data_IF_520359348250
#
_entry.id   IF_520359348250
#
_cell.length_a   1.000
_cell.length_b   1.000
_cell.length_c   1.000
_cell.angle_alpha   90.00
_cell.angle_beta   90.00
_cell.angle_gamma   90.00
#
_symmetry.space_group_name_H-M   'P 1'
#
loop_
_entity.id
_entity.type
_entity.pdbx_description
1 polymer ?
#
# COMPACT_ATOMS: atom_id res chain seq x y z
N UNK A 1 -28.34 24.26 -42.45
CA UNK A 1 -28.48 25.31 -43.37
C UNK A 1 -27.78 24.31 -44.83
N UNK A 2 -28.69 25.07 -45.92
CA UNK A 2 -29.00 24.30 -47.09
C UNK A 2 -27.68 24.05 -48.17
N UNK A 3 -27.97 23.04 -49.18
CA UNK A 3 -27.35 22.66 -50.21
C UNK A 3 -27.32 23.28 -51.63
N UNK A 4 -26.67 23.01 -52.42
CA UNK A 4 -26.92 22.71 -53.71
C UNK A 4 -25.57 21.77 -54.28
N UNK A 5 -26.23 21.02 -55.32
CA UNK A 5 -27.38 20.60 -56.51
C UNK A 5 -26.99 21.26 -57.65
N UNK A 6 -27.03 20.40 -58.78
CA UNK A 6 -27.10 20.65 -60.10
C UNK A 6 -25.90 19.91 -60.64
N UNK A 7 -26.01 18.55 -61.26
CA UNK A 7 -26.94 17.92 -62.13
C UNK A 7 -26.70 18.77 -63.82
N UNK A 8 -25.96 18.00 -64.24
CA UNK A 8 -26.98 17.20 -66.27
C UNK A 8 -26.08 17.24 -67.08
N UNK A 9 -26.03 15.98 -67.47
CA UNK A 9 -26.13 15.35 -68.78
C UNK A 9 -24.96 16.30 -70.28
N UNK A 10 -24.14 14.89 -70.31
CA UNK A 10 -24.27 14.72 -72.40
C UNK A 10 -23.65 13.11 -72.12
N UNK A 11 -24.38 12.22 -72.64
CA UNK A 11 -24.95 11.77 -73.83
C UNK A 11 -23.60 10.97 -74.54
N UNK A 12 -23.75 9.57 -74.14
CA UNK A 12 -24.06 8.59 -75.40
C UNK A 12 -22.78 8.78 -76.50
N UNK A 13 -21.53 7.80 -76.62
CA UNK A 13 -20.72 7.80 -78.11
C UNK A 13 -19.79 6.91 -77.99
N UNK A 14 -20.28 6.08 -78.89
CA UNK A 14 -18.59 4.91 -78.88
C UNK A 14 -19.41 3.58 -78.53
N UNK A 15 -20.07 3.23 -77.82
CA UNK A 15 -19.74 1.06 -78.06
C UNK A 15 -19.74 0.82 -79.68
N UNK A 16 -18.42 0.82 -80.08
CA UNK A 16 -17.81 -0.24 -80.91
C UNK A 16 -16.34 -0.56 -80.80
N UNK A 17 -15.45 -1.27 -81.12
CA UNK A 17 -14.19 -1.90 -81.19
C UNK A 17 -13.49 -1.82 -79.95
N UNK A 18 -12.97 -2.65 -79.73
CA UNK A 18 -12.91 -4.10 -80.20
C UNK A 18 -12.65 -4.96 -78.92
N UNK A 19 -13.86 -6.63 -79.81
CA UNK A 19 -13.24 -7.62 -79.27
C UNK A 19 -11.87 -8.30 -79.94
N UNK A 20 -10.53 -7.76 -79.56
CA UNK A 20 -9.97 -8.66 -79.88
C UNK A 20 -10.10 -9.57 -79.24
N UNK A 21 -10.80 -10.69 -79.59
CA UNK A 21 -10.44 -12.19 -79.51
C UNK A 21 -9.34 -12.10 -80.54
N UNK A 22 -8.13 -12.09 -80.31
CA UNK A 22 -6.80 -12.72 -80.96
C UNK A 22 -6.78 -14.01 -80.27
N UNK A 23 -7.06 -14.95 -80.77
CA UNK A 23 -6.60 -16.35 -80.54
C UNK A 23 -5.35 -16.53 -80.35
N UNK A 24 -4.04 -15.73 -79.90
CA UNK A 24 -3.13 -16.27 -79.96
C UNK A 24 -2.65 -17.80 -80.59
N UNK A 25 -1.59 -17.94 -81.15
CA UNK A 25 -1.62 -18.92 -81.82
C UNK A 25 -1.07 -19.94 -80.97
N UNK A 26 -1.74 -21.11 -80.15
CA UNK A 26 -1.34 -22.03 -79.89
C UNK A 26 -0.32 -22.77 -80.25
N UNK A 27 0.61 -22.36 -78.60
CA UNK A 27 1.84 -22.35 -78.60
C UNK A 27 1.97 -24.52 -79.40
N UNK A 28 2.82 -24.89 -80.55
CA UNK A 28 2.57 -26.57 -80.79
C UNK A 28 3.27 -27.15 -79.65
N UNK A 29 4.09 -26.30 -78.92
CA UNK A 29 4.16 -27.01 -77.43
C UNK A 29 3.84 -26.87 -76.43
N UNK A 30 2.46 -28.16 -76.12
CA UNK A 30 1.40 -28.22 -75.03
C UNK A 30 1.71 -27.73 -73.34
N UNK A 31 3.42 -28.32 -72.99
CA UNK A 31 3.70 -27.97 -71.91
C UNK A 31 3.70 -25.90 -71.62
N UNK A 32 4.24 -25.62 -73.01
CA UNK A 32 4.82 -23.91 -72.58
C UNK A 32 2.98 -23.84 -73.04
N UNK A 33 1.63 -24.18 -73.74
CA UNK A 33 0.60 -23.76 -73.94
C UNK A 33 0.58 -23.41 -71.80
N UNK A 34 0.46 -24.67 -71.70
CA UNK A 34 -0.01 -24.50 -69.89
C UNK A 34 0.29 -23.80 -68.96
N UNK A 35 1.78 -23.70 -69.41
CA UNK A 35 2.41 -22.44 -68.95
C UNK A 35 1.66 -20.54 -68.77
N UNK A 36 1.68 -20.42 -69.84
CA UNK A 36 0.90 -19.52 -70.87
C UNK A 36 -0.38 -19.13 -69.94
N UNK A 37 -1.24 -20.47 -69.76
CA UNK A 37 -2.71 -19.89 -69.28
C UNK A 37 -2.34 -20.05 -67.60
N UNK A 38 -1.08 -20.29 -66.86
CA UNK A 38 -1.16 -20.49 -65.51
C UNK A 38 -1.40 -21.62 -64.71
N UNK A 39 -1.63 -22.87 -65.84
CA UNK A 39 -1.77 -24.47 -65.26
C UNK A 39 -0.33 -24.80 -65.08
N UNK A 40 0.08 -24.06 -63.98
CA UNK A 40 1.40 -24.87 -63.92
C UNK A 40 1.64 -26.38 -63.23
N UNK A 41 0.98 -26.79 -62.21
CA UNK A 41 1.02 -28.16 -61.91
C UNK A 41 0.90 -29.11 -62.77
N UNK A 42 -0.38 -28.64 -64.05
CA UNK A 42 -0.04 -29.69 -64.51
C UNK A 42 0.85 -29.45 -66.10
N UNK A 43 1.48 -28.77 -66.26
CA UNK A 43 2.67 -28.25 -67.39
C UNK A 43 3.51 -29.14 -66.38
N UNK A 44 4.23 -29.42 -65.60
CA UNK A 44 5.10 -30.30 -64.35
C UNK A 44 4.62 -31.73 -64.50
N UNK A 45 3.10 -31.98 -64.68
CA UNK A 45 2.95 -33.32 -64.39
C UNK A 45 3.15 -33.60 -65.99
N UNK A 46 2.94 -32.96 -66.95
CA UNK A 46 3.14 -33.45 -68.56
C UNK A 46 4.55 -33.80 -68.79
N UNK A 47 5.16 -32.60 -68.42
CA UNK A 47 6.55 -32.40 -68.74
C UNK A 47 7.23 -33.00 -68.12
N UNK A 48 7.01 -33.73 -67.04
CA UNK A 48 7.69 -35.02 -66.34
C UNK A 48 7.47 -36.50 -67.02
N UNK A 49 6.03 -36.53 -67.09
CA UNK A 49 6.18 -37.61 -68.15
C UNK A 49 6.30 -37.67 -69.62
N UNK A 50 6.74 -36.59 -70.29
CA UNK A 50 7.36 -36.82 -71.25
C UNK A 50 8.67 -36.91 -71.12
N UNK A 51 9.43 -36.32 -69.63
CA UNK A 51 10.86 -36.49 -69.58
C UNK A 51 11.30 -37.87 -69.16
N UNK A 52 10.50 -38.76 -68.28
CA UNK A 52 10.30 -40.03 -68.08
C UNK A 52 10.20 -41.03 -69.40
N UNK A 53 9.57 -40.52 -70.33
CA UNK A 53 9.20 -41.59 -71.23
C UNK A 53 10.50 -41.29 -72.50
N UNK A 54 11.50 -40.37 -72.12
CA UNK A 54 12.82 -39.68 -73.51
C UNK A 54 14.03 -39.36 -72.41
N UNK A 55 14.10 -40.22 -71.65
CA UNK A 55 15.52 -40.07 -71.07
C UNK A 55 16.55 -39.42 -72.02
N UNK A 56 17.37 -38.53 -71.66
CA UNK A 56 18.69 -38.23 -72.07
C UNK A 56 18.24 -37.28 -73.38
N UNK A 57 17.11 -37.14 -73.62
CA UNK A 57 16.76 -35.84 -74.71
C UNK A 57 16.96 -34.73 -74.19
N UNK A 58 17.45 -34.02 -74.70
CA UNK A 58 17.59 -32.57 -74.22
C UNK A 58 16.40 -31.73 -74.01
N UNK A 59 15.99 -31.69 -75.23
CA UNK A 59 14.38 -30.94 -75.01
C UNK A 59 13.50 -31.33 -74.32
N UNK A 60 13.20 -32.54 -73.86
CA UNK A 60 12.23 -32.90 -72.72
C UNK A 60 12.85 -32.77 -71.50
N UNK A 61 14.13 -32.73 -71.79
CA UNK A 61 14.83 -32.04 -70.06
C UNK A 61 14.87 -30.59 -69.73
N UNK A 62 14.70 -29.82 -71.00
CA UNK A 62 14.39 -28.04 -70.91
C UNK A 62 13.08 -28.28 -70.29
N UNK A 63 11.99 -28.80 -71.22
CA UNK A 63 10.45 -28.39 -70.86
C UNK A 63 10.45 -28.99 -69.34
N UNK A 64 10.52 -29.85 -68.81
CA UNK A 64 10.71 -29.97 -67.36
C UNK A 64 11.31 -29.16 -66.69
N UNK A 65 12.23 -28.82 -66.81
CA UNK A 65 13.18 -27.45 -66.00
C UNK A 65 11.76 -26.38 -66.36
N UNK A 66 11.90 -26.06 -67.23
CA UNK A 66 10.73 -24.61 -67.69
C UNK A 66 9.59 -24.79 -66.71
N UNK A 67 8.99 -25.87 -67.07
CA UNK A 67 7.94 -26.22 -66.19
C UNK A 67 7.69 -26.21 -64.45
N UNK A 68 8.98 -26.98 -64.02
CA UNK A 68 9.15 -26.67 -62.64
C UNK A 68 9.54 -25.36 -62.24
N UNK A 69 10.55 -24.57 -62.77
CA UNK A 69 10.98 -23.52 -62.32
C UNK A 69 9.56 -22.34 -61.91
N UNK A 70 8.41 -22.58 -63.70
CA UNK A 70 7.64 -21.67 -63.50
C UNK A 70 6.63 -22.03 -62.37
N UNK A 71 6.08 -23.30 -62.08
CA UNK A 71 5.48 -23.61 -60.83
C UNK A 71 5.94 -23.22 -59.55
N UNK A 72 7.34 -23.46 -59.32
CA UNK A 72 8.05 -23.24 -57.74
C UNK A 72 7.30 -21.55 -57.75
N UNK A 73 8.69 -20.65 -59.05
CA UNK A 73 8.17 -19.58 -58.97
C UNK A 73 6.71 -18.79 -58.74
N UNK A 74 5.40 -19.53 -59.12
CA UNK A 74 3.97 -19.36 -58.89
C UNK A 74 3.91 -20.02 -57.19
N UNK A 75 4.62 -20.77 -56.65
CA UNK A 75 3.83 -21.08 -55.18
C UNK A 75 4.86 -20.17 -54.27
N UNK A 76 5.92 -19.74 -54.79
CA UNK A 76 6.89 -18.39 -54.06
C UNK A 76 5.74 -17.23 -54.27
N UNK A 77 5.42 -16.38 -55.43
CA UNK A 77 4.60 -15.63 -55.32
C UNK A 77 3.64 -15.36 -54.70
N UNK A 78 2.78 -16.94 -54.53
CA UNK A 78 1.44 -17.12 -53.56
C UNK A 78 1.84 -16.94 -52.52
N UNK A 79 3.07 -17.76 -51.82
CA UNK A 79 3.12 -17.66 -50.38
C UNK A 79 3.49 -16.29 -49.92
N UNK A 80 4.18 -15.18 -51.38
CA UNK A 80 4.83 -13.82 -50.91
C UNK A 80 2.68 -13.27 -50.50
N UNK A 81 2.23 -13.53 -51.50
CA UNK A 81 0.88 -12.60 -50.97
C UNK A 81 0.35 -13.13 -50.08
N UNK A 82 0.10 -14.44 -49.57
CA UNK A 82 -0.14 -15.14 -48.05
C UNK A 82 0.78 -14.33 -47.23
N UNK A 83 2.03 -13.73 -47.08
CA UNK A 83 2.44 -12.92 -46.44
C UNK A 83 3.07 -13.84 -45.24
N UNK A 84 3.49 -15.18 -46.09
CA UNK A 84 4.76 -16.31 -45.79
C UNK A 84 5.77 -16.28 -46.66
N UNK A 85 6.73 -15.20 -46.60
CA UNK A 85 7.61 -14.71 -46.62
C UNK A 85 8.90 -15.67 -46.60
N UNK A 86 8.80 -16.27 -45.60
CA UNK A 86 10.20 -17.52 -45.15
C UNK A 86 9.88 -18.75 -46.27
N UNK A 87 8.79 -18.77 -46.42
CA UNK A 87 8.03 -19.73 -47.07
C UNK A 87 8.37 -19.97 -48.41
N UNK A 88 7.84 -18.78 -49.17
CA UNK A 88 7.90 -17.91 -50.44
C UNK A 88 9.58 -18.57 -50.95
N UNK A 89 10.85 -17.77 -50.03
CA UNK A 89 12.01 -17.77 -50.16
C UNK A 89 12.59 -19.38 -50.79
N UNK A 90 12.03 -20.39 -49.74
CA UNK A 90 12.07 -21.58 -49.79
C UNK A 90 11.72 -22.14 -51.59
N UNK A 91 10.61 -21.42 -51.65
CA UNK A 91 10.38 -21.91 -53.21
C UNK A 91 11.19 -21.31 -54.01
N UNK A 92 11.65 -20.07 -54.03
CA UNK A 92 12.55 -19.68 -54.90
C UNK A 92 14.14 -19.74 -55.22
N UNK A 93 14.15 -20.00 -54.05
CA UNK A 93 16.06 -20.94 -53.82
C UNK A 93 15.56 -22.05 -54.46
N UNK A 94 14.86 -23.01 -54.54
CA UNK A 94 14.41 -24.10 -54.69
C UNK A 94 14.35 -24.17 -56.53
N UNK A 95 13.56 -22.87 -57.08
CA UNK A 95 13.65 -22.35 -58.77
C UNK A 95 14.85 -21.99 -59.08
N UNK A 96 16.25 -21.22 -58.39
CA UNK A 96 17.16 -20.72 -58.09
C UNK A 96 17.98 -22.05 -58.63
N UNK A 97 17.91 -23.33 -58.08
CA UNK A 97 18.55 -24.06 -57.79
C UNK A 97 19.02 -25.22 -59.26
N UNK A 98 17.45 -24.85 -59.60
CA UNK A 98 17.34 -25.86 -61.36
C UNK A 98 17.46 -24.62 -62.32
N UNK A 99 17.25 -23.46 -62.02
CA UNK A 99 17.99 -22.43 -63.08
C UNK A 99 18.65 -21.08 -62.44
N UNK A 100 19.78 -21.27 -61.90
CA UNK A 100 20.61 -19.92 -61.27
C UNK A 100 20.88 -18.48 -62.38
N UNK A 101 20.24 -19.12 -63.92
CA UNK A 101 21.29 -17.80 -64.32
C UNK A 101 19.85 -16.93 -64.63
N UNK A 102 18.46 -17.22 -64.18
CA UNK A 102 17.33 -16.82 -64.73
C UNK A 102 16.93 -15.35 -63.61
N UNK A 103 17.27 -14.34 -64.24
CA UNK A 103 17.58 -12.87 -63.68
C UNK A 103 15.95 -12.72 -62.95
N UNK A 104 14.39 -13.32 -63.48
CA UNK A 104 13.04 -13.23 -62.89
C UNK A 104 13.79 -13.48 -60.97
N UNK A 105 14.00 -14.94 -61.00
CA UNK A 105 14.50 -15.67 -59.70
C UNK A 105 14.64 -14.93 -58.79
N UNK A 106 16.33 -14.17 -59.34
CA UNK A 106 17.10 -13.59 -58.31
C UNK A 106 15.96 -12.06 -57.89
N UNK A 107 15.26 -11.66 -58.73
CA UNK A 107 14.69 -10.15 -58.50
C UNK A 107 13.31 -10.22 -57.64
N UNK A 108 12.90 -11.97 -57.11
CA UNK A 108 11.95 -12.16 -56.45
C UNK A 108 12.77 -12.90 -55.41
N UNK A 109 13.95 -12.95 -55.35
CA UNK A 109 14.72 -13.38 -53.78
C UNK A 109 14.47 -12.59 -53.11
N UNK A 110 15.19 -11.24 -54.47
CA UNK A 110 15.41 -10.36 -53.27
C UNK A 110 14.68 -8.82 -53.05
N UNK A 111 13.34 -8.93 -53.29
CA UNK A 111 12.08 -8.67 -53.18
C UNK A 111 11.37 -9.07 -52.25
N UNK A 112 11.70 -10.20 -51.63
CA UNK A 112 11.13 -11.21 -50.35
C UNK A 112 12.02 -10.86 -49.57
N UNK A 113 13.78 -10.77 -49.42
CA UNK A 113 14.00 -10.50 -48.81
C UNK A 113 14.51 -8.96 -48.31
N UNK A 114 13.77 -8.32 -49.33
CA UNK A 114 13.57 -6.40 -48.63
C UNK A 114 12.59 -6.42 -48.01
N UNK A 115 11.34 -7.01 -48.43
CA UNK A 115 9.94 -7.28 -47.44
C UNK A 115 10.20 -7.75 -46.02
N UNK A 116 10.97 -8.99 -45.83
CA UNK A 116 11.47 -9.40 -44.47
C UNK A 116 12.28 -8.15 -43.56
N UNK A 117 13.11 -7.63 -44.75
CA UNK A 117 13.73 -6.70 -43.89
C UNK A 117 13.03 -5.47 -43.18
N UNK A 118 12.11 -4.94 -44.23
CA UNK A 118 10.93 -3.66 -43.79
C UNK A 118 10.36 -4.53 -42.85
N UNK A 119 9.83 -5.26 -42.25
CA UNK A 119 8.82 -6.12 -41.34
C UNK A 119 9.59 -6.24 -39.96
N UNK A 120 10.87 -6.59 -39.83
CA UNK A 120 11.68 -7.04 -39.16
C UNK A 120 12.08 -5.20 -38.31
N UNK A 121 12.92 -4.33 -39.51
CA UNK A 121 12.59 -3.24 -39.30
C UNK A 121 11.45 -1.99 -38.22
N UNK A 122 10.34 -2.60 -38.88
CA UNK A 122 8.93 -1.94 -38.34
C UNK A 122 9.24 -3.05 -37.14
N UNK A 123 9.32 -3.94 -37.12
CA UNK A 123 9.31 -4.29 -35.45
C UNK A 123 10.42 -3.62 -34.56
N UNK A 124 11.65 -3.58 -34.75
CA UNK A 124 12.98 -3.06 -34.26
C UNK A 124 12.73 -1.85 -33.82
N UNK A 125 11.91 -0.98 -35.10
CA UNK A 125 11.31 0.14 -34.23
C UNK A 125 10.60 0.44 -33.33
N UNK A 126 9.21 -0.19 -33.10
CA UNK A 126 8.38 -0.57 -32.62
C UNK A 126 8.74 -0.75 -30.90
N UNK A 127 10.09 -1.79 -31.05
CA UNK A 127 10.69 -1.89 -29.64
C UNK A 127 11.58 -0.84 -29.17
N UNK A 128 12.19 -0.75 -30.32
CA UNK A 128 13.00 0.83 -29.52
C UNK A 128 12.36 2.34 -29.03
N UNK A 129 10.91 2.37 -29.80
CA UNK A 129 9.89 3.60 -28.86
C UNK A 129 9.75 2.94 -27.61
N UNK A 130 9.30 1.81 -27.29
CA UNK A 130 8.78 1.36 -26.10
C UNK A 130 10.09 0.88 -24.95
N UNK A 131 11.34 1.35 -25.82
CA UNK A 131 12.17 1.24 -24.77
C UNK A 131 13.09 0.34 -24.44
N UNK A 132 12.82 -1.20 -25.17
CA UNK A 132 13.09 -2.37 -25.02
C UNK A 132 14.08 -2.54 -26.29
N UNK A 133 15.24 -2.27 -25.57
CA UNK A 133 16.70 -1.42 -26.72
C UNK A 133 17.25 -2.77 -26.99
N UNK A 134 17.54 -3.67 -25.87
CA UNK A 134 18.17 -5.33 -26.38
C UNK A 134 17.26 -5.83 -27.73
N UNK A 135 16.33 -6.08 -27.26
CA UNK A 135 15.04 -6.87 -28.13
C UNK A 135 15.00 -5.85 -29.68
N UNK A 136 15.46 -4.30 -29.59
CA UNK A 136 15.17 -3.66 -30.58
C UNK A 136 16.14 -4.04 -31.57
N UNK A 137 17.66 -3.91 -30.68
CA UNK A 137 18.82 -4.56 -31.26
C UNK A 137 18.75 -5.96 -32.21
N UNK A 138 18.24 -6.76 -31.55
CA UNK A 138 17.90 -8.20 -31.83
C UNK A 138 16.99 -8.06 -33.55
N UNK A 139 15.91 -7.36 -33.31
CA UNK A 139 15.32 -7.24 -34.46
C UNK A 139 16.06 -6.28 -35.80
N UNK A 140 16.83 -5.75 -35.25
CA UNK A 140 17.24 -4.41 -36.31
C UNK A 140 18.48 -5.90 -37.04
N UNK A 141 19.04 -7.00 -36.28
CA UNK A 141 20.43 -7.73 -36.45
C UNK A 141 19.29 -8.65 -37.20
N UNK A 142 18.14 -8.89 -37.45
CA UNK A 142 17.74 -9.92 -37.74
C UNK A 142 17.12 -9.17 -39.84
N UNK A 143 16.90 -7.88 -39.67
CA UNK A 143 16.78 -7.06 -40.87
C UNK A 143 17.73 -7.12 -41.51
N UNK A 144 18.96 -6.59 -41.19
CA UNK A 144 20.39 -6.52 -41.82
C UNK A 144 21.02 -8.27 -41.74
N UNK A 145 20.14 -9.19 -41.57
CA UNK A 145 20.58 -10.66 -42.08
C UNK A 145 20.26 -10.93 -43.17
N UNK A 146 18.37 -10.44 -43.51
CA UNK A 146 17.80 -10.45 -44.84
C UNK A 146 18.42 -9.12 -45.97
N UNK A 147 18.91 -7.82 -45.45
CA UNK A 147 19.27 -7.11 -46.36
C UNK A 147 20.30 -6.35 -46.01
N UNK A 148 22.19 -6.90 -46.28
CA UNK A 148 23.02 -6.24 -45.52
C UNK A 148 23.22 -5.20 -46.24
N UNK A 149 23.14 -4.08 -45.06
CA UNK A 149 23.32 -2.66 -45.18
C UNK A 149 22.22 -1.46 -45.38
N UNK A 150 21.20 -2.27 -45.23
CA UNK A 150 20.02 -1.38 -45.30
C UNK A 150 19.95 -0.19 -44.46
N UNK A 151 19.93 1.02 -44.74
CA UNK A 151 20.64 2.00 -43.92
C UNK A 151 19.86 2.09 -42.94
N UNK A 152 18.76 2.29 -43.13
CA UNK A 152 17.86 2.81 -41.63
C UNK A 152 18.17 1.55 -40.82
N UNK A 153 18.10 0.52 -40.96
CA UNK A 153 18.57 -0.85 -39.84
C UNK A 153 19.65 -0.81 -39.04
N UNK A 154 20.62 -0.43 -39.95
CA UNK A 154 22.47 0.08 -39.81
C UNK A 154 22.26 1.29 -38.31
N UNK A 155 21.40 2.32 -38.80
CA UNK A 155 21.68 3.67 -38.32
C UNK A 155 20.56 3.48 -36.95
N UNK A 156 19.24 2.86 -37.31
CA UNK A 156 18.41 2.54 -35.57
C UNK A 156 19.27 1.31 -34.51
N UNK A 157 20.02 0.49 -35.47
CA UNK A 157 21.08 -0.63 -34.12
C UNK A 157 21.59 0.22 -33.73
N UNK A 158 22.73 0.92 -34.03
CA UNK A 158 23.83 2.29 -34.12
C UNK A 158 23.00 2.57 -32.62
N UNK A 159 21.83 3.71 -33.02
CA UNK A 159 21.33 4.74 -31.92
C UNK A 159 20.40 3.53 -30.63
N UNK A 160 20.21 2.46 -31.00
CA UNK A 160 19.68 2.13 -29.87
C UNK A 160 20.93 1.10 -28.98
N UNK A 161 22.20 0.48 -29.43
CA UNK A 161 23.44 0.93 -28.98
C UNK A 161 24.07 1.63 -28.12
N UNK A 162 24.51 2.60 -28.67
CA UNK A 162 24.67 3.78 -27.95
C UNK A 162 23.67 4.35 -27.07
N UNK A 163 22.35 3.99 -26.91
CA UNK A 163 21.75 4.48 -25.80
C UNK A 163 21.80 3.18 -24.49
N UNK A 164 22.00 2.13 -24.78
CA UNK A 164 22.50 0.59 -24.17
C UNK A 164 23.76 0.42 -23.26
N UNK A 165 24.70 1.61 -24.24
CA UNK A 165 25.96 1.82 -23.79
C UNK A 165 25.92 3.20 -22.96
N UNK A 166 25.25 3.76 -22.99
CA UNK A 166 24.82 5.09 -21.95
C UNK A 166 23.89 4.76 -21.07
N UNK A 167 23.24 3.97 -21.00
CA UNK A 167 22.37 3.80 -20.05
C UNK A 167 23.46 2.62 -18.74
N UNK A 168 24.26 1.67 -19.42
CA UNK A 168 24.62 0.88 -18.42
C UNK A 168 26.31 2.16 -18.05
N UNK A 169 26.34 2.72 -18.89
CA UNK A 169 27.26 3.85 -18.14
C UNK A 169 26.91 4.61 -16.98
N UNK A 170 25.27 5.17 -16.91
CA UNK A 170 24.82 5.68 -15.87
C UNK A 170 24.20 5.02 -14.72
N UNK A 171 24.21 3.39 -15.27
CA UNK A 171 24.06 2.42 -14.19
C UNK A 171 25.55 2.18 -13.03
N UNK A 172 26.46 2.23 -13.89
CA UNK A 172 27.54 2.26 -12.93
C UNK A 172 28.20 2.96 -12.03
N UNK A 173 27.70 4.36 -12.73
CA UNK A 173 27.89 5.62 -12.03
C UNK A 173 27.17 5.96 -10.87
N UNK A 174 25.91 5.51 -10.54
CA UNK A 174 24.97 5.31 -9.66
C UNK A 174 25.55 4.42 -8.38
N UNK A 175 26.16 3.10 -8.99
CA UNK A 175 26.55 2.41 -8.50
C UNK A 175 27.71 2.77 -7.39
N UNK A 176 28.38 3.12 -7.97
CA UNK A 176 29.66 3.56 -7.62
C UNK A 176 29.73 4.74 -6.72
N UNK A 177 28.69 5.74 -7.10
CA UNK A 177 28.13 6.84 -5.64
C UNK A 177 27.60 5.97 -4.71
N UNK A 178 27.23 5.30 -4.55
CA UNK A 178 26.21 4.33 -3.48
C UNK A 178 27.08 3.75 -3.03
N UNK A 179 28.15 2.96 -3.60
CA UNK A 179 29.41 2.66 -2.98
C UNK A 179 29.90 3.02 -2.00
N UNK A 180 30.63 4.53 -2.88
CA UNK A 180 31.71 5.98 -1.87
C UNK A 180 30.48 6.73 -0.82
N UNK A 181 29.08 6.74 -1.05
CA UNK A 181 28.39 7.06 0.00
C UNK A 181 28.28 6.20 1.26
N UNK A 182 28.06 4.92 1.03
CA UNK A 182 27.59 3.90 2.04
C UNK A 182 29.08 4.04 2.51
N UNK A 183 30.20 4.04 2.18
CA UNK A 183 31.47 4.29 2.71
C UNK A 183 31.60 5.10 3.48
N UNK A 184 31.18 6.63 3.38
CA UNK A 184 31.17 7.58 4.35
C UNK A 184 29.63 7.86 5.37
N UNK A 185 28.84 6.85 5.14
CA UNK A 185 27.74 6.42 5.75
C UNK A 185 27.21 7.39 6.00
N UNK A 186 26.51 7.86 4.64
CA UNK A 186 25.40 8.40 3.95
C UNK A 186 24.15 7.36 3.80
N UNK A 187 23.83 6.90 4.36
CA UNK A 187 23.22 5.69 4.43
C UNK A 187 21.88 5.87 3.35
N UNK A 188 21.11 7.29 3.45
CA UNK A 188 19.83 7.64 2.63
C UNK A 188 20.26 8.48 0.82
N UNK A 189 21.66 8.58 1.23
CA UNK A 189 22.34 8.95 -0.02
C UNK A 189 22.65 7.92 -0.85
N UNK A 190 23.20 6.91 -0.12
CA UNK A 190 23.68 5.33 -0.57
C UNK A 190 22.40 4.35 -1.12
N UNK A 191 21.22 4.26 -0.21
CA UNK A 191 20.33 3.55 -0.54
C UNK A 191 19.47 4.57 -1.98
N UNK A 192 19.26 5.82 -2.18
CA UNK A 192 18.47 6.04 -3.32
C UNK A 192 19.51 6.30 -4.61
N UNK A 193 21.19 5.83 -4.64
CA UNK A 193 22.04 5.75 -5.15
C UNK A 193 21.82 4.50 -6.30
N UNK A 194 21.64 3.49 -4.96
CA UNK A 194 21.58 1.96 -5.62
C UNK A 194 20.14 1.89 -6.38
N UNK A 195 19.08 2.10 -5.51
CA UNK A 195 17.86 2.93 -6.40
C UNK A 195 17.57 2.85 -7.70
N UNK A 196 18.02 3.98 -8.02
CA UNK A 196 18.60 4.88 -9.58
C UNK A 196 19.01 3.47 -10.65
N UNK A 197 19.94 2.90 -9.89
CA UNK A 197 20.64 1.64 -10.90
C UNK A 197 19.37 1.12 -11.59
N UNK A 198 18.20 0.37 -10.31
CA UNK A 198 17.26 0.23 -11.63
C UNK A 198 16.19 0.35 -12.32
N UNK A 199 16.95 2.09 -13.00
CA UNK A 199 16.08 2.80 -13.31
C UNK A 199 16.31 2.98 -14.84
N UNK A 200 18.12 2.31 -15.15
CA UNK A 200 18.90 2.26 -16.37
C UNK A 200 19.04 0.47 -16.36
N UNK A 201 19.08 -0.11 -15.40
CA UNK A 201 18.96 -1.50 -15.89
C UNK A 201 18.22 -2.20 -15.04
N UNK A 202 17.09 -2.95 -16.48
CA UNK A 202 15.68 -3.90 -15.49
C UNK A 202 15.92 -4.81 -14.76
N UNK A 203 17.11 -5.51 -14.94
CA UNK A 203 17.29 -6.54 -13.78
C UNK A 203 19.25 -6.25 -13.30
N UNK A 204 18.91 -5.28 -12.01
CA UNK A 204 20.21 -4.83 -11.55
C UNK A 204 21.24 -6.03 -11.17
N UNK A 205 22.38 -6.22 -11.29
CA UNK A 205 23.32 -6.73 -10.79
C UNK A 205 23.15 -7.38 -9.37
N UNK A 206 23.61 -8.90 -9.07
CA UNK A 206 23.26 -9.23 -7.87
C UNK A 206 24.06 -8.51 -6.97
N UNK A 207 25.39 -7.92 -6.86
CA UNK A 207 26.10 -7.31 -6.19
C UNK A 207 25.39 -5.91 -5.94
N UNK A 208 24.29 -5.35 -6.45
CA UNK A 208 23.74 -4.07 -6.58
C UNK A 208 22.71 -4.08 -5.01
N UNK A 209 21.86 -5.75 -5.21
CA UNK A 209 20.89 -6.10 -4.18
C UNK A 209 21.55 -6.26 -3.12
N UNK A 210 22.80 -6.90 -3.10
CA UNK A 210 23.56 -7.32 -1.59
C UNK A 210 23.89 -6.38 -1.09
N UNK A 211 24.27 -4.28 -2.21
CA UNK A 211 24.54 -3.60 -1.08
C UNK A 211 23.25 -3.03 -0.74
N UNK A 212 22.18 -2.93 -1.51
CA UNK A 212 21.14 -2.21 -1.13
C UNK A 212 20.32 -3.05 0.09
N UNK A 213 20.50 -4.20 0.43
CA UNK A 213 20.11 -4.77 1.95
C UNK A 213 21.18 -4.78 2.92
N UNK A 214 22.72 -4.68 2.91
CA UNK A 214 23.40 -3.83 3.38
C UNK A 214 23.06 -2.54 4.11
N UNK A 215 22.95 -1.46 3.18
CA UNK A 215 22.24 -0.20 3.60
C UNK A 215 20.71 -0.10 4.46
N UNK A 216 19.64 -0.97 3.87
CA UNK A 216 18.81 -1.52 4.75
C UNK A 216 19.42 -2.14 6.61
N UNK A 217 19.46 -2.73 6.60
CA UNK A 217 20.14 -3.09 7.95
C UNK A 217 20.67 -2.41 8.66
N UNK A 218 22.00 -1.38 7.84
CA UNK A 218 22.26 -0.45 8.83
C UNK A 218 21.39 1.09 9.16
N UNK A 219 20.45 0.63 8.50
CA UNK A 219 19.06 1.83 8.73
C UNK A 219 18.40 1.45 9.79
N UNK A 220 18.02 0.12 9.58
CA UNK A 220 17.96 -0.68 10.50
C UNK A 220 18.26 -0.90 12.16
N UNK A 221 19.64 -0.88 11.89
CA UNK A 221 20.09 -0.49 13.14
C UNK A 221 20.49 0.56 13.99
N UNK A 222 20.07 1.51 12.97
CA UNK A 222 20.19 3.30 13.22
C UNK A 222 18.53 3.50 14.02
N UNK A 223 17.92 2.65 13.07
CA UNK A 223 16.63 2.87 14.00
C UNK A 223 16.13 2.03 15.06
N UNK A 224 16.66 0.93 15.60
CA UNK A 224 17.04 0.10 17.08
C UNK A 224 17.39 0.98 17.80
N UNK A 225 18.46 2.00 17.42
CA UNK A 225 19.39 2.61 18.51
C UNK A 225 18.29 3.57 18.78
N UNK A 226 17.75 4.20 18.03
CA UNK A 226 16.64 5.10 18.39
C UNK A 226 15.29 4.80 18.93
N UNK A 227 14.71 3.73 18.54
CA UNK A 227 14.10 2.95 18.90
C UNK A 227 13.92 2.71 20.95
N UNK A 228 15.25 1.92 21.31
CA UNK A 228 15.73 1.89 22.27
C UNK A 228 16.24 3.19 23.35
N UNK A 229 16.34 4.42 22.97
CA UNK A 229 16.54 5.34 23.39
C UNK A 229 15.13 5.94 23.96
N UNK A 230 14.23 5.98 23.21
CA UNK A 230 13.15 6.15 23.57
C UNK A 230 12.55 5.42 24.51
N UNK A 231 12.81 3.79 24.18
CA UNK A 231 12.20 3.22 25.71
C UNK A 231 12.75 3.61 26.91
N UNK A 232 14.10 3.65 27.29
CA UNK A 232 14.51 4.00 28.09
C UNK A 232 14.02 5.37 28.56
N UNK A 233 13.64 6.36 28.00
CA UNK A 233 13.20 7.27 28.15
C UNK A 233 11.31 6.96 28.61
N UNK A 234 11.26 5.80 28.87
CA UNK A 234 9.49 5.44 29.08
C UNK A 234 8.53 6.37 27.61
N UNK A 235 9.01 6.24 26.61
CA UNK A 235 8.35 6.84 25.45
C UNK A 235 7.82 6.04 24.88
N UNK A 236 7.17 4.97 24.96
CA UNK A 236 6.53 3.40 24.47
C UNK A 236 5.99 3.43 23.55
N UNK A 237 4.73 4.66 23.26
CA UNK A 237 4.15 4.70 21.94
C UNK A 237 4.86 5.04 20.46
N UNK A 238 6.25 5.84 21.06
CA UNK A 238 7.48 6.64 20.11
C UNK A 238 8.46 5.48 19.53
N UNK A 239 8.91 4.28 20.79
CA UNK A 239 9.72 3.28 20.86
C UNK A 239 9.00 2.13 19.97
N UNK A 240 7.71 1.54 20.46
CA UNK A 240 6.72 0.86 19.37
C UNK A 240 7.20 1.34 17.65
N UNK A 241 6.63 2.66 17.43
CA UNK A 241 6.82 3.03 16.26
C UNK A 241 8.13 2.71 15.33
N UNK A 242 9.44 3.22 16.11
CA UNK A 242 10.82 3.19 15.63
C UNK A 242 11.04 1.80 15.48
N UNK A 243 10.95 1.00 16.12
CA UNK A 243 11.01 -0.65 16.01
C UNK A 243 9.88 -1.18 14.54
N UNK A 244 8.55 -0.87 14.48
CA UNK A 244 8.10 -1.39 13.56
C UNK A 244 8.72 -0.91 12.10
N UNK A 245 9.45 0.46 12.08
CA UNK A 245 9.96 1.12 11.26
C UNK A 245 11.33 0.56 10.52
N UNK A 246 11.94 0.09 11.77
CA UNK A 246 13.48 -0.96 11.61
C UNK A 246 12.62 -2.46 11.05
N UNK A 247 11.85 -3.19 11.11
CA UNK A 247 10.84 -4.07 10.67
C UNK A 247 10.29 -3.59 9.02
N UNK A 248 10.29 -2.68 8.97
CA UNK A 248 10.28 -2.54 7.67
C UNK A 248 11.21 -2.66 6.66
N UNK A 249 12.59 -2.55 7.28
CA UNK A 249 13.40 -2.23 6.07
C UNK A 249 14.57 -3.39 6.58
N UNK A 250 14.54 -4.44 7.79
CA UNK A 250 14.88 -5.48 7.81
C UNK A 250 14.06 -6.30 8.60
N UNK A 251 13.24 -7.13 8.23
CA UNK A 251 11.72 -8.26 8.61
C UNK A 251 12.73 -9.01 9.61
N UNK A 252 13.81 -9.68 9.41
CA UNK A 252 14.15 -10.62 10.63
C UNK A 252 15.01 -9.80 11.23
N UNK A 253 14.89 -8.87 11.64
CA UNK A 253 16.14 -7.78 13.17
C UNK A 253 15.61 -8.16 14.22
N UNK A 254 16.00 -9.58 14.93
CA UNK A 254 15.71 -10.35 16.57
C UNK A 254 15.34 -9.16 17.47
N UNK A 255 16.05 -8.10 17.43
CA UNK A 255 16.07 -7.40 18.62
C UNK A 255 15.25 -6.52 18.42
N UNK A 256 14.87 -6.14 17.12
CA UNK A 256 13.43 -5.29 16.87
C UNK A 256 12.25 -5.61 17.09
N UNK A 257 11.55 -7.42 16.35
CA UNK A 257 10.71 -8.07 17.02
C UNK A 257 10.52 -8.20 18.23
N UNK A 258 11.40 -8.29 18.91
CA UNK A 258 11.40 -8.55 20.62
C UNK A 258 11.34 -7.13 21.10
N UNK A 259 11.92 -6.38 20.91
CA UNK A 259 11.61 -4.69 21.04
C UNK A 259 10.16 -3.99 20.97
N UNK A 260 9.48 -4.62 19.79
CA UNK A 260 8.40 -4.07 19.28
C UNK A 260 6.89 -4.55 20.11
N UNK A 261 7.46 -6.15 20.52
CA UNK A 261 6.20 -6.66 21.19
C UNK A 261 6.15 -6.30 22.91
N UNK A 262 7.69 -6.11 23.25
CA UNK A 262 7.75 -5.53 24.41
C UNK A 262 7.02 -3.96 24.56
N UNK A 263 7.45 -3.18 23.54
CA UNK A 263 6.87 -1.60 23.58
C UNK A 263 5.06 -2.11 23.23
N UNK A 264 4.44 -2.83 22.58
CA UNK A 264 3.12 -3.27 22.16
C UNK A 264 2.26 -3.07 23.99
N UNK A 265 3.08 -4.35 24.45
CA UNK A 265 2.20 -4.54 26.27
C UNK A 265 2.38 -3.44 26.57
N UNK A 266 3.88 -2.38 26.38
CA UNK A 266 3.89 -1.48 27.60
C UNK A 266 2.80 -0.20 27.54
N UNK A 267 2.77 0.13 26.05
CA UNK A 267 1.83 1.11 25.41
C UNK A 267 0.53 0.57 25.63
N UNK A 268 0.16 -0.42 25.51
CA UNK A 268 -0.86 -0.79 26.16
C UNK A 268 -1.39 -0.59 27.67
N UNK A 269 -0.26 -0.80 28.69
CA UNK A 269 -0.90 -0.90 29.94
C UNK A 269 -0.47 0.77 30.68
N UNK A 270 0.29 1.72 29.38
CA UNK A 270 -0.03 3.22 29.68
C UNK A 270 -1.06 3.78 29.61
N UNK A 271 -2.33 2.87 28.52
CA UNK A 271 -3.44 3.56 28.37
C UNK A 271 -4.61 2.74 29.46
N UNK A 272 -4.03 1.33 30.27
CA UNK A 272 -4.77 1.41 31.20
C UNK A 272 -3.98 2.57 32.69
N UNK A 273 -2.90 2.98 32.34
CA UNK A 273 -2.90 3.84 33.45
C UNK A 273 -3.49 5.41 33.31
N UNK A 274 -4.06 5.59 32.07
CA UNK A 274 -4.94 6.81 31.83
C UNK A 274 -6.36 6.85 32.24
N UNK A 275 -6.65 5.37 31.86
CA UNK A 275 -8.26 4.87 32.30
C UNK A 275 -8.44 5.04 33.95
N UNK A 276 -7.55 4.51 34.41
CA UNK A 276 -7.48 4.51 36.05
C UNK A 276 -7.48 5.43 36.34
N UNK A 277 -6.73 6.45 36.15
CA UNK A 277 -6.33 8.04 36.40
C UNK A 277 -7.79 8.42 36.17
N UNK A 278 -8.59 8.49 35.31
CA UNK A 278 -9.85 8.82 34.71
C UNK A 278 -11.16 8.12 36.20
N UNK A 279 -10.80 7.26 36.46
CA UNK A 279 -11.55 6.41 37.11
C UNK A 279 -11.64 6.93 38.69
N UNK A 280 -10.36 7.13 38.95
CA UNK A 280 -9.89 7.77 40.32
C UNK A 280 -10.86 9.45 40.50
N UNK A 281 -10.85 9.83 39.14
CA UNK A 281 -11.10 10.90 39.06
C UNK A 281 -12.57 11.06 39.64
N UNK A 282 -13.14 10.21 38.87
CA UNK A 282 -14.73 10.19 38.95
C UNK A 282 -15.70 9.50 40.10
N UNK A 283 -14.48 8.98 41.12
CA UNK A 283 -14.93 8.16 42.46
C UNK A 283 -15.17 6.79 42.39
N UNK A 284 -14.97 6.53 40.80
CA UNK A 284 -14.87 5.00 40.98
C UNK A 284 -13.64 3.87 41.35
N UNK A 285 -13.99 3.91 42.15
CA UNK A 285 -12.71 3.69 43.11
C UNK A 285 -12.15 1.94 42.87
N UNK A 286 -13.18 1.10 42.67
CA UNK A 286 -13.12 -0.74 43.02
C UNK A 286 -12.77 -0.78 41.60
N UNK A 287 -13.13 -0.03 40.72
CA UNK A 287 -13.54 -0.21 38.51
C UNK A 287 -11.48 0.46 38.43
N UNK A 288 -11.07 1.59 39.28
CA UNK A 288 -9.95 2.33 38.96
C UNK A 288 -8.76 1.03 39.53
N UNK A 289 -8.86 0.48 40.67
CA UNK A 289 -8.09 -0.94 41.41
C UNK A 289 -8.41 -2.14 40.31
N UNK A 290 -9.27 -2.38 39.88
CA UNK A 290 -9.31 -3.33 38.91
C UNK A 290 -8.53 -2.92 37.33
N UNK A 291 -8.25 -2.20 36.36
CA UNK A 291 -7.76 -1.29 35.78
C UNK A 291 -6.03 -1.51 35.80
N UNK A 292 -5.93 -0.91 37.00
CA UNK A 292 -4.58 -0.99 37.83
C UNK A 292 -4.09 -2.41 38.13
N UNK A 293 -4.75 -3.97 38.58
CA UNK A 293 -4.12 -4.85 37.94
C UNK A 293 -4.31 -5.13 36.85
N UNK A 294 -4.85 -4.96 35.80
CA UNK A 294 -4.81 -5.46 34.94
C UNK A 294 -3.78 -4.83 34.00
N UNK A 295 -3.43 -3.71 34.43
CA UNK A 295 -2.15 -2.57 34.17
C UNK A 295 -0.74 -3.09 34.58
N UNK A 296 -0.60 -4.15 35.60
CA UNK A 296 0.18 -4.44 36.53
C UNK A 296 0.62 -5.69 35.33
N UNK A 297 -0.30 -6.81 35.11
CA UNK A 297 -0.06 -7.99 34.98
C UNK A 297 0.34 -7.49 33.34
N UNK A 298 0.15 -6.51 32.82
CA UNK A 298 0.77 -6.77 31.00
C UNK A 298 2.41 -5.72 30.72
N UNK A 299 2.41 -4.89 32.11
CA UNK A 299 3.55 -4.59 32.51
C UNK A 299 5.14 -5.11 32.88
N UNK A 300 5.85 -4.68 32.37
CA UNK A 300 7.15 -4.83 33.13
C UNK A 300 7.77 -4.10 33.47
N UNK A 301 7.65 -2.57 33.09
CA UNK A 301 8.71 -1.22 33.12
C UNK A 301 7.65 -0.15 33.68
N UNK A 302 6.48 -0.46 34.04
CA UNK A 302 5.46 0.63 34.44
C UNK A 302 5.39 0.17 36.47
N UNK A 303 5.48 -0.63 36.50
CA UNK A 303 5.45 -1.06 38.23
C UNK A 303 5.43 0.35 39.11
N UNK A 304 6.18 0.70 38.99
CA UNK A 304 6.06 2.41 40.14
C UNK A 304 5.04 3.45 39.72
N UNK A 305 4.59 3.51 38.90
CA UNK A 305 3.17 4.42 38.15
C UNK A 305 2.28 3.92 38.54
N UNK A 306 2.11 2.09 38.33
CA UNK A 306 1.01 1.57 38.45
C UNK A 306 0.85 2.11 40.24
N UNK A 307 1.77 1.41 41.02
CA UNK A 307 1.90 1.47 42.47
C UNK A 307 1.65 2.96 43.14
N UNK A 308 2.21 3.80 42.46
CA UNK A 308 1.46 5.41 42.18
C UNK A 308 0.29 5.92 42.66
N UNK A 309 -0.38 5.32 41.22
CA UNK A 309 -1.99 5.23 41.20
C UNK A 309 -2.85 4.50 42.24
N UNK A 310 -2.35 3.08 42.63
CA UNK A 310 -2.80 2.89 44.07
C UNK A 310 -3.12 3.40 45.37
N UNK A 311 -1.60 4.29 45.44
CA UNK A 311 -1.86 5.32 46.34
C UNK A 311 -2.95 6.57 46.43
N UNK A 312 -2.80 6.78 45.37
CA UNK A 312 -3.19 7.74 45.04
C UNK A 312 -5.17 7.13 44.64
N UNK A 313 -5.17 5.95 44.53
CA UNK A 313 -6.68 5.80 44.52
C UNK A 313 -7.24 5.49 46.11
N UNK A 314 -6.37 5.23 47.03
CA UNK A 314 -6.63 5.19 48.21
C UNK A 314 -6.76 6.33 49.16
N UNK A 315 -6.05 6.84 49.24
CA UNK A 315 -5.70 9.02 49.27
C UNK A 315 -7.01 9.19 49.01
N UNK A 316 -7.87 9.27 47.80
CA UNK A 316 -8.74 10.23 47.05
C UNK A 316 -10.21 9.18 48.00
N UNK A 317 -10.17 7.95 48.12
CA UNK A 317 -11.16 7.23 48.68
C UNK A 317 -11.40 7.66 50.13
N UNK A 318 -10.27 7.88 50.58
CA UNK A 318 -10.71 8.49 52.32
C UNK A 318 -10.78 9.91 52.17
N UNK A 319 -10.76 10.64 51.33
CA UNK A 319 -11.08 11.98 51.22
C UNK A 319 -12.45 12.20 50.63
N UNK A 320 -12.69 11.40 49.70
CA UNK A 320 -13.88 11.30 49.10
C UNK A 320 -15.22 11.15 50.36
N UNK A 321 -14.98 9.95 50.98
CA UNK A 321 -15.72 9.34 52.65
C UNK A 321 -15.80 10.27 53.28
N UNK A 322 -15.10 10.95 53.74
CA UNK A 322 -14.45 12.19 54.56
C UNK A 322 -15.65 13.40 54.45
N UNK A 323 -15.50 13.71 53.27
CA UNK A 323 -16.17 14.99 52.23
C UNK A 323 -17.75 14.81 52.83
N UNK A 324 -17.62 13.44 52.06
CA UNK A 324 -19.20 12.77 52.07
C UNK A 324 -19.80 12.97 53.31
N UNK A 325 -19.25 12.68 54.73
CA UNK A 325 -19.36 12.84 55.88
C UNK A 325 -19.26 14.18 56.44
N UNK A 326 -18.74 15.13 55.89
CA UNK A 326 -18.92 16.19 56.09
C UNK A 326 -19.60 17.06 55.28
N UNK A 327 -20.37 16.65 54.69
CA UNK A 327 -21.66 17.13 53.32
C UNK A 327 -22.84 16.99 54.50
N UNK A 328 -23.02 15.70 54.65
CA UNK A 328 -23.96 15.48 55.72
C UNK A 328 -23.90 15.94 57.09
N UNK A 329 -23.40 16.42 57.48
CA UNK A 329 -22.33 17.32 58.94
C UNK A 329 -23.31 18.15 58.59
N UNK A 330 -22.77 19.55 57.68
CA UNK A 330 -23.31 20.39 57.21
C UNK A 330 -24.99 21.10 57.15
N UNK A 331 -25.45 20.04 56.35
CA UNK A 331 -26.98 19.22 56.14
C UNK A 331 -27.61 19.08 57.65
N UNK A 332 -26.85 18.82 58.22
CA UNK A 332 -27.75 18.66 60.01
C UNK A 332 -27.98 17.24 59.96
N UNK A 333 -27.27 16.39 59.24
CA UNK A 333 -28.34 14.70 58.89
C UNK A 333 -27.21 13.73 59.52
N UNK A 334 -26.97 14.50 61.26
CA UNK A 334 -25.96 13.67 62.29
C UNK A 334 -26.44 12.52 62.13
N UNK A 335 -27.14 11.57 62.14
CA UNK A 335 -27.55 10.36 61.94
C UNK A 335 -26.70 9.32 60.99
N UNK A 336 -26.94 10.22 59.99
CA UNK A 336 -25.98 9.33 58.88
C UNK A 336 -24.68 10.11 58.55
N UNK A 337 -24.36 11.15 59.10
CA UNK A 337 -23.21 11.47 59.04
C UNK A 337 -22.35 10.96 60.59
N UNK A 338 -22.65 10.36 61.01
CA UNK A 338 -21.97 9.73 62.31
C UNK A 338 -22.15 7.82 61.68
N UNK A 339 -22.94 7.50 60.89
CA UNK A 339 -22.50 6.21 59.95
C UNK A 339 -21.55 6.54 58.98
N UNK A 340 -21.59 7.29 57.87
CA UNK A 340 -20.07 8.03 57.21
C UNK A 340 -19.08 7.83 57.69
N UNK A 341 -18.99 8.77 59.16
CA UNK A 341 -17.60 8.61 60.12
C UNK A 341 -17.47 7.32 60.00
N UNK A 342 -18.32 6.55 60.93
CA UNK A 342 -18.13 5.64 61.14
C UNK A 342 -17.57 4.49 59.94
N UNK A 343 -18.17 4.21 58.86
CA UNK A 343 -18.03 3.52 58.05
C UNK A 343 -16.02 4.34 57.70
N UNK A 344 -15.85 5.10 57.69
CA UNK A 344 -14.77 5.75 57.41
C UNK A 344 -13.57 5.35 58.28
N UNK A 345 -14.02 5.34 59.64
CA UNK A 345 -12.93 4.79 60.20
C UNK A 345 -12.92 3.25 60.91
N UNK A 346 -14.04 2.54 60.42
CA UNK A 346 -13.81 0.98 60.10
C UNK A 346 -13.12 0.78 59.31
N UNK A 347 -13.03 1.63 58.00
CA UNK A 347 -12.01 0.89 56.58
C UNK A 347 -10.63 2.01 57.44
N UNK A 348 -10.45 2.22 57.58
CA UNK A 348 -9.15 3.55 57.51
C UNK A 348 -8.30 3.43 59.22
N UNK A 349 -9.24 2.53 59.99
CA UNK A 349 -8.53 2.36 61.52
C UNK A 349 -7.93 3.65 62.62
N UNK A 350 -7.92 4.77 61.78
CA UNK A 350 -7.76 6.10 62.66
C UNK A 350 -7.38 7.42 61.55
N UNK A 351 -8.32 8.00 61.54
CA UNK A 351 -8.58 9.62 60.97
C UNK A 351 -9.11 10.81 62.60
N UNK A 352 -8.01 11.04 62.99
CA UNK A 352 -8.20 11.70 64.43
C UNK A 352 -9.70 12.73 64.44
N UNK A 353 -9.61 13.24 63.09
CA UNK A 353 -10.79 14.97 63.03
C UNK A 353 -12.42 14.22 63.28
N UNK A 354 -11.92 12.48 62.26
CA UNK A 354 -13.39 12.26 61.83
C UNK A 354 -14.02 11.43 63.41
N UNK A 355 -13.23 10.75 64.37
CA UNK A 355 -13.13 10.77 65.16
C UNK A 355 -13.25 11.43 66.39
N UNK A 356 -13.05 12.73 66.35
CA UNK A 356 -13.58 13.86 66.87
C UNK A 356 -14.84 14.23 66.70
N UNK A 357 -15.39 14.91 65.30
CA UNK A 357 -16.58 15.10 64.97
C UNK A 357 -17.35 13.69 65.33
N UNK A 358 -17.58 12.86 64.81
CA UNK A 358 -18.34 11.80 64.95
C UNK A 358 -18.66 11.78 66.98
N UNK A 359 -17.37 11.84 67.45
CA UNK A 359 -18.10 12.02 68.97
C UNK A 359 -18.65 12.85 69.52
N UNK A 360 -18.53 14.51 68.60
CA UNK A 360 -19.43 15.41 68.87
C UNK A 360 -20.79 15.50 68.40
N UNK A 361 -21.05 14.66 67.16
CA UNK A 361 -22.57 14.96 66.12
C UNK A 361 -22.91 14.17 67.87
N UNK A 362 -22.43 12.44 67.75
CA UNK A 362 -23.52 11.95 69.51
C UNK A 362 -23.72 12.16 70.20
N UNK A 363 -22.47 13.36 70.79
CA UNK A 363 -23.45 14.41 71.89
C UNK A 363 -24.08 15.34 71.45
N UNK A 364 -24.47 15.51 70.39
CA UNK A 364 -25.54 16.25 69.88
C UNK A 364 -27.12 16.09 69.75
N UNK A 365 -27.07 14.46 69.27
CA UNK A 365 -27.84 13.85 68.92
C UNK A 365 -28.40 13.35 70.56
N UNK A 366 -27.59 12.95 71.56
CA UNK A 366 -28.01 13.04 72.84
C UNK A 366 -28.78 14.10 73.56
N UNK A 367 -27.71 15.12 73.37
CA UNK A 367 -28.46 16.06 73.98
C UNK A 367 -29.42 16.89 73.78
N UNK A 368 -29.57 17.38 72.36
CA UNK A 368 -30.74 17.89 71.47
C UNK A 368 -32.03 17.87 72.17
N UNK A 369 -32.57 16.12 71.91
CA UNK A 369 -33.64 15.78 72.83
C UNK A 369 -34.18 16.11 74.06
N UNK A 370 -33.08 15.68 74.89
CA UNK A 370 -32.91 15.95 76.03
C UNK A 370 -33.03 17.32 76.93
N UNK A 371 -32.58 18.77 76.28
CA UNK A 371 -32.94 19.95 76.05
C UNK A 371 -34.65 20.35 75.77
N UNK A 372 -34.52 19.77 74.40
CA UNK A 372 -35.98 19.64 74.21
C UNK A 372 -37.45 19.44 74.98
N UNK A 373 -37.29 18.26 75.62
CA UNK A 373 -37.82 17.57 76.51
C UNK A 373 -38.18 18.15 77.99
N UNK A 374 -36.53 18.80 78.05
CA UNK A 374 -36.59 19.58 79.76
C UNK A 374 -37.47 20.92 79.25
N UNK A 375 -37.08 21.59 77.96
CA UNK A 375 -38.22 23.41 77.65
C UNK A 375 -39.51 22.72 77.74
N UNK A 376 -40.04 21.28 77.25
CA UNK A 376 -41.51 21.10 76.62
C UNK A 376 -41.95 21.45 78.64
N UNK A 377 -41.27 20.18 79.53
CA UNK A 377 -41.77 20.81 80.83
C UNK A 377 -41.48 21.50 81.53
N UNK A 378 -40.62 22.96 80.99
CA UNK A 378 -40.62 23.65 82.15
C UNK A 378 -41.64 24.80 81.86
N UNK A 379 -42.13 25.22 83.58
CA UNK A 379 -42.88 27.05 83.07
C UNK A 379 -42.38 27.54 82.93
N UNK A 380 -41.46 28.35 83.47
CA UNK A 380 -40.60 29.39 83.26
C UNK A 380 -40.29 29.88 81.77
N UNK A 381 -41.03 30.53 80.77
CA UNK A 381 -40.66 31.11 79.53
C UNK A 381 -39.66 31.45 79.45
N UNK A 382 -38.43 32.68 80.58
CA UNK A 382 -37.59 32.56 79.95
C UNK A 382 -36.67 31.40 80.41
N UNK A 383 -36.76 30.23 81.13
CA UNK A 383 -35.62 29.18 81.19
C UNK A 383 -36.51 28.41 79.79
N UNK A 384 -37.16 28.04 79.54
CA UNK A 384 -37.79 27.26 78.30
C UNK A 384 -37.33 27.71 77.33
N UNK A 385 -37.04 29.19 76.81
CA UNK A 385 -36.47 30.02 75.86
C UNK A 385 -34.69 29.33 75.48
N UNK A 386 -33.93 29.54 76.96
CA UNK A 386 -32.81 28.79 76.59
C UNK A 386 -32.59 27.32 76.91
N UNK A 387 -33.48 26.94 76.95
CA UNK A 387 -33.68 24.92 76.60
C UNK A 387 -33.88 24.88 75.07
N UNK A 388 -34.54 25.80 74.98
CA UNK A 388 -34.62 25.43 73.38
C UNK A 388 -33.73 26.41 72.84
N UNK A 389 -32.90 27.14 73.12
CA UNK A 389 -32.00 27.67 71.92
C UNK A 389 -30.93 26.90 72.46
N UNK A 390 -30.43 25.88 73.70
CA UNK A 390 -29.58 25.05 73.92
C UNK A 390 -29.45 23.96 72.91
N UNK A 391 -31.10 23.32 72.69
CA UNK A 391 -31.24 22.16 71.64
C UNK A 391 -30.82 22.78 70.34
N UNK A 392 -31.44 23.88 69.97
CA UNK A 392 -31.08 24.38 68.18
C UNK A 392 -29.49 24.58 68.09
N UNK A 393 -29.05 24.80 69.46
CA UNK A 393 -27.38 25.45 69.17
C UNK A 393 -26.76 23.89 68.79
N UNK A 394 -27.28 22.80 69.33
CA UNK A 394 -27.27 21.77 68.79
C UNK A 394 -27.33 21.15 67.94
N UNK A 395 -28.79 21.00 67.46
CA UNK A 395 -29.16 20.82 66.46
C UNK A 395 -30.31 21.64 65.59
N UNK A 396 -29.78 22.65 64.77
CA UNK A 396 -30.81 23.34 64.47
C UNK A 396 -32.45 23.26 63.97
N UNK A 397 -32.51 22.22 63.22
CA UNK A 397 -33.35 21.10 62.58
C UNK A 397 -34.07 20.22 63.19
N UNK A 398 -33.74 19.99 64.93
CA UNK A 398 -34.23 19.08 65.40
C UNK A 398 -35.61 19.62 65.62
N UNK A 399 -36.92 18.56 64.92
CA UNK A 399 -38.34 19.07 65.31
C UNK A 399 -38.69 20.72 64.64
N UNK A 400 -39.38 21.15 65.79
CA UNK A 400 -39.96 22.69 65.56
C UNK A 400 -39.49 23.33 66.26
N UNK A 401 -37.47 23.15 66.86
CA UNK A 401 -37.11 23.99 67.66
C UNK A 401 -37.07 25.70 67.28
N UNK A 402 -36.74 26.13 66.47
CA UNK A 402 -36.74 26.72 65.74
C UNK A 402 -38.21 27.72 65.83
N UNK A 403 -39.31 27.46 65.43
CA UNK A 403 -40.78 27.56 65.50
C UNK A 403 -40.89 28.24 66.95
N UNK A 404 -40.87 27.54 67.95
CA UNK A 404 -40.66 27.26 69.36
C UNK A 404 -40.06 28.64 70.09
N UNK A 405 -39.11 28.61 69.21
CA UNK A 405 -38.14 29.91 70.18
C UNK A 405 -38.32 31.26 69.86
N UNK A 406 -38.89 31.56 68.42
CA UNK A 406 -39.69 32.44 67.33
C UNK A 406 -41.05 32.81 68.19
N UNK A 407 -41.77 31.84 68.69
CA UNK A 407 -42.67 31.85 69.67
C UNK A 407 -42.96 32.40 70.80
N UNK A 408 -41.48 31.70 71.70
CA UNK A 408 -41.36 32.35 73.04
C UNK A 408 -40.68 33.78 72.63
N UNK A 409 -40.36 34.36 72.05
CA UNK A 409 -39.58 35.59 71.93
C UNK A 409 -40.95 36.56 71.27
N UNK A 410 -41.77 35.98 70.69
CA UNK A 410 -42.28 37.00 70.76
C UNK A 410 -43.67 37.07 71.88
N UNK A 411 -43.61 36.07 72.23
CA UNK A 411 -44.49 35.94 73.95
C UNK A 411 -43.21 37.23 74.94
N UNK A 412 -42.23 36.86 74.92
CA UNK A 412 -41.69 37.50 76.15
C UNK A 412 -41.44 39.06 75.38
N UNK A 413 -41.82 39.37 74.17
CA UNK A 413 -41.70 40.88 73.67
C UNK A 413 -42.48 41.88 73.91
N UNK A 414 -44.18 41.39 73.75
CA UNK A 414 -45.27 41.78 74.31
C UNK A 414 -45.52 42.26 75.49
N UNK A 415 -45.46 43.96 75.95
CA UNK A 415 -45.46 44.49 77.27
C UNK A 415 -47.26 43.72 77.86
N UNK A 416 -46.58 43.55 78.80
CA UNK A 416 -48.18 42.31 80.07
C UNK A 416 -48.72 44.31 80.25
#
# INVERSE_FOLDING_TARGET
MKPRLLTVLAAAGLLAACQSTETKPRSKDPVADLILHGEYAKAVELSKKDYDAHPGKQRYEDRYKQATVAYLMEQGRRATFEDLDDEALVFFEQAAEIDPQEPTIRAWIDKTHEKLSERWLERALQLHAAGNLEAAVSAYEVALQHTPGHASAVRGMVEATLQINYRAGLAEDYYNQGVRTLHDYWLERSRRSFAAVGKYQEEPPERVNKRRGQVESYLADERAAVALSLEQRALFDAARNEYRLCLSLDENNAAAKEGFDRMDRESRAATLLRDAQMKVLRGEFDKAREVVARGMELSDLQDEHFEGILADIDTARVEHMYQTALDLEKDYKYRRAIAAYSALIDEFEYYKDALARKGTLEDYIEKAPRYYAEAEAEPDPEIKLRLFKASRDMWPEYKDVEDRIAELERQLSEPQ
#
